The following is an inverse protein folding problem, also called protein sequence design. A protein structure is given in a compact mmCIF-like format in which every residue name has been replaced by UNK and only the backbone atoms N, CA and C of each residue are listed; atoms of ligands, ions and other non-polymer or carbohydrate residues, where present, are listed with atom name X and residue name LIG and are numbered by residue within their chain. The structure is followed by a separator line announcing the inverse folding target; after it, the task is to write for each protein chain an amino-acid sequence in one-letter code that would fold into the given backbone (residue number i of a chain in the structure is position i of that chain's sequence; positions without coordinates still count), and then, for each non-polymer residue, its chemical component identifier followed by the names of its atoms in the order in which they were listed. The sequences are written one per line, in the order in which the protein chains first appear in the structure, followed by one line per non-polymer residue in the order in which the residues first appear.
data_IF_200613129923
#
_entry.id   IF_200613129923
#
_cell.length_a   1.000
_cell.length_b   1.000
_cell.length_c   1.000
_cell.angle_alpha   90.00
_cell.angle_beta   90.00
_cell.angle_gamma   90.00
#
_symmetry.space_group_name_H-M   'P 1'
#
loop_
_entity.id
_entity.type
_entity.pdbx_description
1 polymer ?
#
# COMPACT_ATOMS: atom_id res chain seq x y z
N UNK A 1 -6.56 10.94 11.34
CA UNK A 1 -5.74 9.64 11.12
C UNK A 1 -6.30 8.41 11.78
N UNK A 2 -7.14 8.41 12.96
CA UNK A 2 -7.43 7.27 13.42
C UNK A 2 -8.37 6.75 13.01
N UNK A 3 -9.63 7.07 11.55
CA UNK A 3 -10.78 6.65 11.41
C UNK A 3 -10.21 6.55 9.77
N UNK A 4 -9.01 6.44 9.35
CA UNK A 4 -8.51 6.41 7.62
C UNK A 4 -8.01 4.77 8.45
N UNK A 5 -7.20 4.63 9.58
CA UNK A 5 -6.82 3.36 9.93
C UNK A 5 -7.87 2.52 10.05
N UNK A 6 -8.85 2.92 10.47
CA UNK A 6 -10.16 1.96 10.45
C UNK A 6 -11.07 1.55 8.80
N UNK A 7 -10.39 1.90 7.86
CA UNK A 7 -10.94 1.90 6.82
C UNK A 7 -10.93 0.09 6.36
N UNK A 8 -12.10 -0.42 6.07
CA UNK A 8 -12.27 -1.80 5.79
C UNK A 8 -11.21 -2.27 4.60
N UNK A 9 -11.11 -1.05 3.63
CA UNK A 9 -10.42 -1.72 2.34
C UNK A 9 -8.97 -1.72 2.66
N UNK A 10 -8.38 -1.33 4.00
CA UNK A 10 -7.15 -1.65 4.08
C UNK A 10 -6.53 -3.35 4.81
N UNK A 11 -7.55 -3.50 4.81
CA UNK A 11 -7.50 -5.50 4.85
C UNK A 11 -7.57 -5.76 3.83
N UNK A 12 -7.66 -5.61 2.54
CA UNK A 12 -8.11 -6.27 1.44
C UNK A 12 -6.32 -7.02 1.41
N UNK A 13 -6.30 -8.28 0.91
CA UNK A 13 -4.88 -8.52 0.55
C UNK A 13 -5.44 -9.76 0.18
N UNK A 14 -4.30 -10.55 -0.76
CA UNK A 14 -4.48 -11.89 -1.45
C UNK A 14 -4.39 -12.85 -0.31
N UNK A 15 -4.88 -13.78 -0.29
CA UNK A 15 -4.78 -14.72 0.49
C UNK A 15 -3.63 -15.96 0.84
N UNK A 16 -2.63 -15.66 1.90
CA UNK A 16 -1.41 -15.84 2.09
C UNK A 16 -0.47 -14.97 2.53
N UNK A 17 -1.20 -13.74 1.73
CA UNK A 17 0.02 -11.99 2.40
C UNK A 17 -0.56 -12.63 3.93
N UNK A 18 0.89 -12.10 4.45
CA UNK A 18 0.70 -11.75 5.60
C UNK A 18 1.01 -10.33 6.14
N UNK A 19 0.63 -9.77 7.06
CA UNK A 19 0.50 -8.16 7.42
C UNK A 19 1.83 -8.11 8.24
N UNK A 20 2.51 -7.49 8.45
CA UNK A 20 3.83 -6.58 9.55
C UNK A 20 2.83 -5.58 9.94
N UNK A 21 3.06 -5.72 11.54
CA UNK A 21 2.20 -5.20 12.38
C UNK A 21 3.22 -4.44 13.13
N UNK A 22 2.71 -3.05 13.63
CA UNK A 22 3.46 -1.80 14.04
C UNK A 22 4.47 -0.63 12.87
N UNK A 23 4.90 -0.13 14.10
CA UNK A 23 5.58 1.35 12.96
C UNK A 23 7.07 0.35 12.49
N UNK A 24 7.52 0.86 11.37
CA UNK A 24 7.12 1.18 10.52
C UNK A 24 5.90 0.95 9.51
N UNK A 25 5.77 -0.32 9.44
CA UNK A 25 5.05 -0.89 8.40
C UNK A 25 3.50 -0.94 8.27
N UNK A 26 2.81 -0.72 9.72
CA UNK A 26 1.48 -0.09 9.39
C UNK A 26 1.24 1.06 10.51
N UNK A 27 -0.29 1.51 10.53
CA UNK A 27 -0.95 2.22 10.78
C UNK A 27 -0.43 4.36 10.27
N UNK A 28 -1.59 4.41 10.78
CA UNK A 28 -2.06 5.93 10.43
C UNK A 28 -0.88 7.01 10.80
N UNK A 29 -0.17 7.54 9.50
CA UNK A 29 0.41 9.36 10.25
C UNK A 29 0.26 9.69 8.98
N UNK A 30 0.83 11.23 9.35
CA UNK A 30 1.05 12.20 8.39
C UNK A 30 2.39 12.52 8.11
N UNK A 31 2.46 12.78 6.41
CA UNK A 31 3.34 13.08 5.80
C UNK A 31 3.25 14.40 5.56
N UNK A 32 4.47 15.36 5.39
CA UNK A 32 4.48 16.71 5.64
C UNK A 32 6.42 16.84 4.95
N UNK A 33 6.26 17.12 3.25
CA UNK A 33 7.67 16.87 2.31
C UNK A 33 7.27 18.30 1.70
N UNK A 34 8.24 18.29 0.69
CA UNK A 34 7.88 19.41 -0.31
C UNK A 34 7.06 19.32 -1.53
N UNK A 35 6.13 18.09 -1.29
CA UNK A 35 5.04 18.37 -1.95
C UNK A 35 3.57 18.89 -1.29
N UNK A 36 3.90 18.87 -0.11
CA UNK A 36 2.84 19.06 0.70
C UNK A 36 2.86 18.23 1.96
N UNK A 37 1.13 18.01 2.87
CA UNK A 37 1.12 17.85 3.96
C UNK A 37 -0.26 16.44 3.24
N UNK A 38 -0.02 15.16 3.88
CA UNK A 38 -1.13 14.40 3.81
C UNK A 38 -1.60 13.15 5.01
N UNK A 39 -2.44 13.04 4.99
CA UNK A 39 -2.91 11.85 5.87
C UNK A 39 -2.82 10.33 5.15
N UNK A 40 -1.57 9.52 5.72
CA UNK A 40 -1.89 7.91 5.19
C UNK A 40 -2.09 7.31 6.28
N UNK A 41 -2.84 6.00 6.43
CA UNK A 41 -2.80 5.19 6.60
C UNK A 41 -2.28 3.65 5.92
N UNK A 42 -1.49 2.57 6.17
CA UNK A 42 -0.71 1.64 5.76
C UNK A 42 -0.83 0.32 6.28
N UNK A 43 -0.72 -0.54 5.69
CA UNK A 43 -0.87 -1.71 5.75
C UNK A 43 0.36 -2.82 4.73
N UNK A 44 1.29 -2.86 5.47
CA UNK A 44 2.82 -3.22 4.65
C UNK A 44 2.42 -5.51 4.67
N UNK A 45 2.55 -5.88 3.43
CA UNK A 45 2.55 -7.28 3.09
C UNK A 45 4.07 -7.96 2.80
N UNK A 46 3.72 -8.96 3.04
CA UNK A 46 5.02 -10.18 2.86
C UNK A 46 4.37 -11.22 2.15
N UNK A 47 4.25 -11.45 1.05
CA UNK A 47 3.41 -12.66 0.25
C UNK A 47 4.41 -13.58 -0.57
N UNK A 48 4.50 -14.84 -0.54
CA UNK A 48 4.92 -15.98 -1.23
C UNK A 48 4.59 -15.76 -2.78
N UNK A 49 3.37 -15.16 -3.46
CA UNK A 49 3.42 -14.91 -4.76
C UNK A 49 4.69 -13.80 -5.46
N UNK A 50 3.55 -13.35 -6.27
CA UNK A 50 4.36 -12.64 -7.30
C UNK A 50 3.52 -11.32 -7.23
N UNK A 51 4.39 -10.11 -7.91
CA UNK A 51 3.56 -9.19 -8.01
C UNK A 51 2.26 -8.83 -8.89
N UNK A 52 2.25 -9.69 -10.43
CA UNK A 52 1.56 -10.10 -11.22
C UNK A 52 0.01 -10.62 -10.49
N UNK A 53 0.11 -11.15 -9.30
CA UNK A 53 -1.00 -12.24 -8.46
C UNK A 53 -1.53 -10.70 -7.84
N UNK A 54 -0.54 -10.17 -7.30
CA UNK A 54 -1.13 -9.18 -6.04
C UNK A 54 -2.15 -7.93 -7.06
N UNK A 55 -1.41 -7.47 -8.17
CA UNK A 55 -2.17 -6.33 -8.80
C UNK A 55 -3.56 -6.99 -9.46
N UNK A 56 -3.20 -8.47 -10.13
CA UNK A 56 -4.30 -8.99 -10.13
C UNK A 56 -5.95 -9.48 -9.56
N UNK A 57 -5.15 -9.24 -8.15
CA UNK A 57 -6.51 -9.31 -6.91
C UNK A 57 -6.73 -8.15 -6.82
N UNK A 58 -6.04 -6.67 -6.74
CA UNK A 58 -6.75 -5.85 -6.35
C UNK A 58 -7.06 -5.01 -7.33
N UNK A 59 -7.03 -4.88 -8.75
CA UNK A 59 -7.61 -5.11 -10.04
C UNK A 59 -8.84 -5.69 -9.30
N UNK A 60 -9.23 -6.66 -9.06
CA UNK A 60 -10.65 -7.48 -8.88
C UNK A 60 -11.23 -7.24 -7.30
N UNK A 61 -10.49 -6.69 -6.53
CA UNK A 61 -11.06 -6.85 -5.12
C UNK A 61 -11.27 -5.37 -4.87
N UNK A 62 -10.33 -4.38 -5.08
CA UNK A 62 -10.66 -3.20 -4.75
C UNK A 62 -12.06 -2.44 -5.82
N UNK A 63 -12.28 -3.22 -7.02
CA UNK A 63 -13.13 -2.97 -7.96
C UNK A 63 -14.51 -3.20 -7.42
N UNK A 64 -14.17 -4.18 -6.69
CA UNK A 64 -15.54 -4.82 -6.10
C UNK A 64 -16.12 -4.04 -5.12
N UNK A 65 -14.82 -3.54 -4.08
CA UNK A 65 -15.14 -2.94 -2.71
C UNK A 65 -15.12 -1.30 -3.13
N UNK A 66 -15.75 -1.04 -4.54
CA UNK A 66 -15.89 0.41 -5.38
C UNK A 66 -14.36 1.51 -5.57
N UNK A 67 -13.40 1.05 -5.71
CA UNK A 67 -12.19 1.87 -5.78
C UNK A 67 -11.79 1.17 -7.15
N UNK A 68 -11.52 2.31 -8.21
CA UNK A 68 -11.20 1.84 -9.48
C UNK A 68 -9.94 2.78 -9.52
N UNK A 69 -9.15 1.82 -10.36
CA UNK A 69 -7.46 1.94 -10.75
C UNK A 69 -7.92 3.01 -11.60
N UNK A 70 -7.11 4.17 -11.28
CA UNK A 70 -6.85 5.49 -12.93
C UNK A 70 -6.06 5.44 -13.93
N UNK A 71 -4.89 4.60 -13.74
CA UNK A 71 -4.32 3.85 -14.70
C UNK A 71 -4.07 2.42 -15.30
N UNK A 72 -4.15 2.23 -16.32
CA UNK A 72 -3.67 0.77 -16.37
C UNK A 72 -2.35 -0.42 -15.37
N UNK A 73 -2.72 -0.64 -14.65
CA UNK A 73 -1.91 -1.51 -14.07
C UNK A 73 -0.76 -2.00 -14.41
N UNK A 74 -0.93 -2.74 -15.56
CA UNK A 74 0.17 -3.50 -16.41
C UNK A 74 1.15 -2.73 -16.89
N UNK A 75 1.13 -1.31 -16.74
CA UNK A 75 1.48 -0.27 -17.33
C UNK A 75 3.24 -0.09 -16.33
N UNK A 76 2.48 0.06 -15.03
CA UNK A 76 3.74 0.40 -14.32
C UNK A 76 4.97 -0.75 -13.87
N UNK A 77 5.15 -1.60 -14.77
CA UNK A 77 5.51 -2.83 -14.49
C UNK A 77 7.73 -2.34 -14.44
N UNK A 78 7.86 -1.53 -15.85
CA UNK A 78 9.09 -1.43 -15.97
C UNK A 78 9.87 -0.05 -15.57
N UNK A 79 9.02 0.45 -14.25
CA UNK A 79 10.08 1.59 -14.46
C UNK A 79 10.14 1.64 -12.27
N UNK A 80 10.59 0.46 -11.80
CA UNK A 80 10.96 0.89 -10.70
C UNK A 80 10.31 0.81 -9.34
N UNK A 81 10.05 1.76 -8.36
CA UNK A 81 8.84 1.77 -7.34
C UNK A 81 7.95 2.36 -8.28
N UNK A 82 7.04 1.68 -8.24
CA UNK A 82 4.97 1.93 -9.05
C UNK A 82 4.51 2.05 -7.78
N UNK A 83 4.11 3.05 -7.65
CA UNK A 83 2.78 3.87 -7.28
C UNK A 83 1.45 3.52 -7.80
N UNK A 84 0.18 2.69 -7.93
CA UNK A 84 -0.54 2.54 -8.42
C UNK A 84 -1.61 3.08 -7.41
N UNK A 85 -2.48 4.15 -8.06
CA UNK A 85 -4.04 4.92 -7.47
C UNK A 85 -4.87 3.83 -7.92
N UNK A 86 -5.69 4.13 -6.42
CA UNK A 86 -7.09 3.96 -7.04
C UNK A 86 -8.09 4.75 -6.34
N UNK A 87 -9.20 5.04 -7.52
CA UNK A 87 -10.21 6.18 -6.83
C UNK A 87 -11.59 5.76 -6.45
N UNK A 88 -12.19 6.35 -5.77
CA UNK A 88 -13.34 6.03 -5.21
C UNK A 88 -14.37 7.79 -5.11
N UNK A 89 -15.63 8.07 -5.55
CA UNK A 89 -16.46 9.44 -5.69
C UNK A 89 -15.69 10.22 -3.93
N UNK A 90 -16.42 9.47 -3.12
CA UNK A 90 -16.15 10.26 -1.98
C UNK A 90 -15.69 9.47 -0.89
N UNK A 91 -14.77 8.88 -1.36
CA UNK A 91 -13.79 8.19 -0.04
C UNK A 91 -12.21 8.29 -0.55
N UNK A 92 -11.66 8.43 0.76
CA UNK A 92 -10.16 8.29 0.51
C UNK A 92 -9.58 7.59 -0.30
N UNK A 93 -8.23 7.91 -1.51
CA UNK A 93 -7.99 7.24 -2.51
C UNK A 93 -7.25 6.06 -1.93
N UNK A 94 -6.36 5.07 -2.69
CA UNK A 94 -6.14 4.11 -2.49
C UNK A 94 -4.85 3.48 -2.88
N UNK A 95 -3.40 3.34 -2.86
CA UNK A 95 -2.22 3.37 -3.62
C UNK A 95 -2.11 2.07 -2.65
N UNK A 96 -1.21 1.68 -4.28
CA UNK A 96 -0.36 0.10 -4.24
C UNK A 96 1.02 0.19 -4.84
N UNK A 97 2.15 -0.03 -3.52
CA UNK A 97 3.57 0.49 -3.94
C UNK A 97 4.20 -0.93 -3.72
N UNK A 98 5.17 -1.22 -4.64
CA UNK A 98 6.13 -2.32 -4.22
C UNK A 98 7.60 -2.08 -3.71
N UNK A 99 8.09 -2.93 -2.63
CA UNK A 99 9.01 -2.64 -2.44
C UNK A 99 9.93 -3.66 -2.51
N UNK A 100 11.38 -3.54 -3.32
CA UNK A 100 12.28 -4.48 -3.29
C UNK A 100 13.27 -4.84 -2.22
N UNK A 101 13.94 -4.93 -1.44
CA UNK A 101 14.82 -6.02 -0.56
C UNK A 101 15.74 -4.65 -0.77
N UNK A 102 16.37 -3.69 -1.97
CA UNK A 102 17.11 -3.19 -1.47
C UNK A 102 16.09 -1.98 -0.91
N UNK A 103 15.56 -1.60 -1.66
CA UNK A 103 14.08 -0.20 -0.74
C UNK A 103 14.26 -0.35 0.38
N UNK A 104 13.26 -1.53 0.53
CA UNK A 104 13.60 -1.78 2.07
C UNK A 104 14.65 -1.56 3.55
N UNK A 105 15.83 -1.65 3.09
CA UNK A 105 17.16 -1.42 3.55
C UNK A 105 17.09 -0.27 3.36
N UNK A 106 17.16 0.79 2.72
CA UNK A 106 17.48 1.64 1.89
C UNK A 106 16.80 3.08 3.26
N UNK A 107 14.77 2.75 2.80
CA UNK A 107 13.97 3.40 3.47
C UNK A 107 13.86 3.30 5.58
N UNK A 108 14.09 1.94 5.75
CA UNK A 108 13.77 1.50 6.75
C UNK A 108 14.99 1.03 7.89
N UNK A 109 15.77 0.91 7.08
CA UNK A 109 17.62 0.72 7.92
C UNK A 109 16.99 -0.95 8.32
N UNK A 110 16.66 -1.85 7.30
CA UNK A 110 16.22 -2.78 8.17
C UNK A 110 17.04 -3.90 7.98
N UNK A 111 17.68 -4.43 9.68
CA UNK A 111 17.99 -5.79 10.16
C UNK A 111 17.23 -5.65 11.42
N UNK A 112 16.63 -7.07 11.44
CA UNK A 112 16.31 -8.03 10.41
C UNK A 112 15.48 -7.57 9.21
N UNK A 113 15.54 -8.25 8.11
CA UNK A 113 14.64 -8.37 7.24
C UNK A 113 13.09 -8.71 7.54
N UNK A 114 12.19 -7.71 6.97
CA UNK A 114 10.37 -7.79 7.19
C UNK A 114 10.12 -9.56 7.18
N UNK A 115 10.73 -9.85 6.15
CA UNK A 115 10.46 -12.01 6.06
C UNK A 115 10.62 -12.66 6.85
N UNK A 116 12.08 -12.04 7.61
CA UNK A 116 12.74 -12.96 8.79
C UNK A 116 11.86 -12.67 10.08
N UNK A 117 10.98 -11.38 10.04
CA UNK A 117 10.49 -10.99 11.21
C UNK A 117 9.05 -11.85 11.58
N UNK A 118 8.50 -12.47 10.31
CA UNK A 118 7.50 -13.15 10.03
C UNK A 118 7.62 -15.07 9.76
N UNK A 119 8.70 -14.87 9.64
CA UNK A 119 9.19 -16.50 9.26
C UNK A 119 8.85 -17.03 8.19
N UNK A 120 8.54 -16.05 6.88
CA UNK A 120 8.08 -16.82 5.55
C UNK A 120 8.69 -16.88 4.67
N UNK A 121 8.57 -17.62 3.93
CA UNK A 121 9.20 -17.67 2.24
C UNK A 121 8.46 -16.39 1.46
N UNK A 122 9.20 -15.37 1.64
CA UNK A 122 8.31 -14.22 0.67
C UNK A 122 9.08 -13.89 -0.96
N UNK A 123 8.50 -13.53 -1.56
CA UNK A 123 9.02 -13.12 -2.79
C UNK A 123 8.77 -11.82 -3.60
N UNK A 124 7.76 -11.05 -2.79
CA UNK A 124 6.81 -9.82 -3.06
C UNK A 124 7.00 -9.29 -2.06
N UNK A 125 6.99 -8.16 -1.68
CA UNK A 125 6.51 -7.18 -1.21
C UNK A 125 5.96 -5.64 -0.81
N UNK A 126 4.79 -5.70 -0.28
CA UNK A 126 4.38 -4.47 -1.03
C UNK A 126 3.35 -3.45 0.13
N UNK A 127 3.23 -2.00 -0.03
CA UNK A 127 2.11 -1.47 0.94
C UNK A 127 0.92 -1.17 0.10
N UNK A 128 -0.56 -1.33 1.15
CA UNK A 128 -1.81 -1.11 0.72
C UNK A 128 -2.36 -0.09 1.32
N UNK A 129 -2.05 1.31 1.25
CA UNK A 129 -2.45 2.37 1.63
C UNK A 129 -3.55 3.36 1.72
N UNK A 130 -4.04 4.01 2.05
CA UNK A 130 -5.43 4.70 2.16
C UNK A 130 -5.02 6.31 2.06
N UNK A 131 -5.36 6.94 1.35
CA UNK A 131 -4.38 8.81 1.52
C UNK A 131 -5.94 9.63 1.69
N UNK A 132 -5.51 10.95 2.47
CA UNK A 132 -6.86 11.59 2.87
C UNK A 132 -5.59 12.60 2.82
N UNK A 133 -6.29 14.19 2.82
CA UNK A 133 -6.02 15.54 2.79
C UNK A 133 -5.59 15.92 4.02
N UNK A 134 -5.38 17.04 4.60
CA UNK A 134 -4.82 16.85 5.91
C UNK A 134 -6.11 17.07 7.05
N UNK A 135 -7.19 17.58 6.20
CA UNK A 135 -8.31 17.96 6.52
C UNK A 135 -9.36 16.68 6.52
N UNK A 136 -8.83 15.65 6.27
CA UNK A 136 -9.36 14.30 6.46
C UNK A 136 -10.47 13.80 4.57
N UNK A 137 -10.74 15.47 4.03
CA UNK A 137 -10.99 15.44 2.64
C UNK A 137 -10.49 13.81 1.96
N UNK A 138 -10.98 13.63 0.49
CA UNK A 138 -10.60 12.63 -0.80
C UNK A 138 -9.74 13.40 -1.42
N UNK A 139 -8.41 12.94 -1.18
CA UNK A 139 -7.44 13.44 -1.95
C UNK A 139 -7.75 12.76 -3.41
N UNK A 140 -7.67 13.47 -4.61
CA UNK A 140 -7.70 12.78 -5.56
C UNK A 140 -6.22 12.46 -6.04
N UNK A 141 -6.10 11.23 -7.31
CA UNK A 141 -4.92 10.67 -7.63
C UNK A 141 -3.80 11.71 -8.20
N UNK A 142 -3.92 12.94 -8.43
CA UNK A 142 -2.92 14.04 -8.92
C UNK A 142 -2.80 15.42 -8.54
#
# INVERSE_FOLDING_TARGET
MAELDRLPALELHPEGAAAVDGHPWSGAHCIDDTAGAWLTAERFYAYAGTRKEVLDYYRREASAAGWRPIDDLDKGYDAGFAVFCFEAADRPSMTLDFASPEMLRELHGTQPHPAELLGVDSRTWYTWSAEAEPDGSRMDCF
#
